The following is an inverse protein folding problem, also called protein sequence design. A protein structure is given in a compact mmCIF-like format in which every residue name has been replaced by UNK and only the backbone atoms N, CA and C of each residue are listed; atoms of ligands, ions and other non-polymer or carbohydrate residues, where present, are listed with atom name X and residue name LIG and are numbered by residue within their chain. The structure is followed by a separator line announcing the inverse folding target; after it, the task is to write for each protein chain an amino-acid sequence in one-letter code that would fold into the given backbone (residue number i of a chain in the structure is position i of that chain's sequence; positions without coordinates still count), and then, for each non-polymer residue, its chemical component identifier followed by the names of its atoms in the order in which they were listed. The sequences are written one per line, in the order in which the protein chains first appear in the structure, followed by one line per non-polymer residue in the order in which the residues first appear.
data_IF_527681593696
#
_entry.id   IF_527681593696
#
_cell.length_a   1.000
_cell.length_b   1.000
_cell.length_c   1.000
_cell.angle_alpha   90.00
_cell.angle_beta   90.00
_cell.angle_gamma   90.00
#
_symmetry.space_group_name_H-M   'P 1'
#
loop_
_entity.id
_entity.type
_entity.pdbx_description
1 polymer ?
#
# COMPACT_ATOMS: atom_id res chain seq x y z
N UNK A 1 24.72 2.55 -33.72
CA UNK A 1 25.53 2.09 -32.33
C UNK A 1 26.29 3.82 -31.38
N UNK A 2 26.56 4.95 -32.06
CA UNK A 2 26.41 6.15 -30.93
C UNK A 2 25.95 6.82 -30.15
N UNK A 3 24.39 6.19 -30.25
CA UNK A 3 23.26 6.19 -29.60
C UNK A 3 23.03 5.50 -27.98
N UNK A 4 23.36 4.42 -28.34
CA UNK A 4 23.53 3.26 -27.04
C UNK A 4 24.87 3.55 -26.24
N UNK A 5 26.01 4.09 -26.88
CA UNK A 5 26.93 4.50 -26.23
C UNK A 5 27.06 5.75 -25.36
N UNK A 6 26.15 6.90 -25.94
CA UNK A 6 25.49 7.73 -24.81
C UNK A 6 24.54 7.68 -24.01
N UNK A 7 23.52 6.75 -24.66
CA UNK A 7 22.64 6.25 -23.06
C UNK A 7 23.26 5.57 -22.16
N UNK A 8 23.77 4.48 -22.72
CA UNK A 8 24.46 4.05 -21.47
C UNK A 8 25.19 4.95 -20.64
N UNK A 9 26.49 6.31 -20.86
CA UNK A 9 26.76 6.58 -20.31
C UNK A 9 26.14 7.97 -19.28
N UNK A 10 25.20 8.19 -19.67
CA UNK A 10 23.55 8.65 -19.07
C UNK A 10 23.30 8.10 -18.24
N UNK A 11 22.67 6.78 -18.38
CA UNK A 11 22.74 6.30 -17.46
C UNK A 11 23.43 5.63 -16.15
N UNK A 12 24.93 5.39 -16.37
CA UNK A 12 26.01 5.53 -15.53
C UNK A 12 26.07 6.78 -14.49
N UNK A 13 26.09 8.31 -15.27
CA UNK A 13 25.64 9.25 -14.26
C UNK A 13 24.90 9.23 -13.90
N UNK A 14 23.59 8.94 -14.50
CA UNK A 14 21.96 8.59 -12.95
C UNK A 14 22.75 7.59 -11.79
N UNK A 15 23.15 6.76 -12.31
CA UNK A 15 23.23 5.49 -11.38
C UNK A 15 24.83 5.84 -10.01
N UNK A 16 25.56 7.03 -10.73
CA UNK A 16 26.37 7.59 -9.56
C UNK A 16 25.46 8.63 -8.86
N UNK A 17 24.39 9.41 -9.90
CA UNK A 17 24.07 10.13 -8.72
C UNK A 17 23.17 10.13 -7.78
N UNK A 18 21.97 9.36 -7.72
CA UNK A 18 21.34 8.57 -6.90
C UNK A 18 21.78 8.31 -5.57
N UNK A 19 23.13 7.63 -5.26
CA UNK A 19 23.87 7.22 -3.60
C UNK A 19 24.14 8.78 -3.37
N UNK A 20 25.00 9.14 -4.46
CA UNK A 20 25.64 11.07 -3.79
C UNK A 20 24.33 11.87 -2.89
N UNK A 21 23.38 11.73 -3.31
CA UNK A 21 21.97 12.40 -3.42
C UNK A 21 21.35 11.57 -1.93
N UNK A 22 21.23 10.82 -2.10
CA UNK A 22 20.88 9.87 -0.52
C UNK A 22 21.85 10.25 0.62
N UNK A 23 23.15 9.92 0.32
CA UNK A 23 24.37 10.09 1.37
C UNK A 23 24.24 11.91 1.72
N UNK A 24 24.02 12.81 0.63
CA UNK A 24 24.11 14.30 1.34
C UNK A 24 22.58 14.17 2.39
N UNK A 25 21.65 13.36 1.78
CA UNK A 25 20.54 13.59 2.54
C UNK A 25 21.00 12.63 3.67
N UNK A 26 21.60 12.08 3.97
CA UNK A 26 21.94 10.93 5.27
C UNK A 26 22.95 12.10 6.01
N UNK A 27 23.03 13.01 5.31
CA UNK A 27 24.33 13.85 6.53
C UNK A 27 23.95 14.58 7.94
N UNK A 28 24.59 13.74 8.65
CA UNK A 28 24.40 14.43 10.18
C UNK A 28 23.31 13.49 10.94
N UNK A 29 23.15 13.63 12.24
CA UNK A 29 22.28 12.47 12.98
C UNK A 29 20.49 12.90 12.77
N UNK A 30 20.17 11.26 12.77
CA UNK A 30 19.00 11.21 12.46
C UNK A 30 18.46 10.93 13.99
N UNK A 31 16.86 11.36 14.21
CA UNK A 31 15.98 10.79 15.22
C UNK A 31 14.69 10.99 15.14
N UNK A 32 13.74 9.59 15.81
CA UNK A 32 12.57 9.24 15.56
C UNK A 32 12.60 8.89 17.39
N UNK A 33 11.57 9.63 17.80
CA UNK A 33 10.67 9.18 18.85
C UNK A 33 9.04 8.55 19.04
N UNK A 34 8.91 7.45 19.37
CA UNK A 34 7.57 6.53 19.81
C UNK A 34 7.08 6.59 20.70
N UNK A 35 5.78 6.99 20.70
CA UNK A 35 4.97 6.18 21.80
C UNK A 35 4.33 5.05 21.62
N UNK A 36 3.43 4.29 22.79
CA UNK A 36 2.79 3.25 22.52
C UNK A 36 1.29 3.77 22.11
N UNK A 37 1.05 4.95 21.70
CA UNK A 37 -0.56 5.56 20.24
C UNK A 37 0.20 5.91 19.52
N UNK A 38 1.31 5.68 18.90
CA UNK A 38 1.60 6.25 17.70
C UNK A 38 1.15 5.13 16.52
N UNK A 39 0.67 5.45 15.41
CA UNK A 39 -0.13 4.91 14.16
C UNK A 39 0.97 3.47 13.94
N UNK A 40 -0.05 3.02 13.82
CA UNK A 40 0.61 1.59 13.36
C UNK A 40 1.58 1.66 12.01
N UNK A 41 1.31 2.73 11.12
CA UNK A 41 1.90 3.17 9.65
C UNK A 41 3.46 3.84 10.32
N UNK A 42 3.42 4.39 11.14
CA UNK A 42 4.91 4.78 11.63
C UNK A 42 5.40 3.38 12.45
N UNK A 43 5.37 2.78 13.55
CA UNK A 43 5.71 1.73 14.22
C UNK A 43 4.82 0.58 14.17
N UNK A 44 4.97 0.11 13.18
CA UNK A 44 4.09 -1.35 13.07
C UNK A 44 4.71 -2.05 14.38
N UNK A 45 3.69 -2.95 15.11
CA UNK A 45 3.65 -3.06 16.42
C UNK A 45 2.71 -4.88 16.00
N UNK A 46 3.99 -6.14 16.36
CA UNK A 46 2.61 -7.03 15.91
C UNK A 46 2.90 -7.74 17.59
N UNK A 47 2.38 -8.83 18.43
CA UNK A 47 2.45 -9.33 19.70
C UNK A 47 2.48 -8.07 21.04
N UNK A 48 1.71 -6.91 20.30
CA UNK A 48 0.94 -6.31 21.68
C UNK A 48 -0.32 -6.44 21.66
N UNK A 49 -1.06 -6.03 22.75
CA UNK A 49 -2.25 -5.92 23.23
C UNK A 49 -2.64 -4.67 22.96
N UNK A 50 -3.83 -3.97 23.33
CA UNK A 50 -4.75 -2.66 23.02
C UNK A 50 -3.87 -2.03 23.86
N UNK A 51 -4.12 -0.26 23.86
CA UNK A 51 -3.58 0.56 24.29
C UNK A 51 -4.56 0.21 25.85
N UNK A 52 -3.79 0.85 26.86
CA UNK A 52 -4.15 1.10 27.95
C UNK A 52 -3.75 2.48 28.82
N UNK A 53 -4.23 3.05 29.55
CA UNK A 53 -3.72 3.70 30.54
C UNK A 53 -3.62 2.98 31.91
N UNK A 54 -2.89 3.10 32.75
CA UNK A 54 -2.24 2.65 33.92
C UNK A 54 -2.79 3.43 34.79
N UNK A 55 -4.13 2.57 35.85
CA UNK A 55 -4.06 3.60 36.92
C UNK A 55 -2.96 4.46 38.07
N UNK A 56 -1.88 3.62 38.28
CA UNK A 56 -0.87 4.24 38.67
C UNK A 56 0.35 5.26 38.06
N UNK A 57 0.01 5.24 37.06
CA UNK A 57 1.09 6.49 35.74
C UNK A 57 0.23 6.94 34.85
N UNK A 58 0.94 7.99 34.91
CA UNK A 58 0.39 8.93 33.45
C UNK A 58 0.73 8.15 32.33
N UNK A 59 0.02 8.14 30.95
CA UNK A 59 0.46 7.54 29.78
C UNK A 59 -0.08 7.12 29.07
N UNK A 60 0.42 6.15 28.32
CA UNK A 60 0.16 5.26 27.21
C UNK A 60 0.85 4.14 26.99
N UNK A 61 0.24 2.42 27.00
CA UNK A 61 1.03 1.68 27.36
C UNK A 61 0.42 0.27 26.36
N UNK A 62 1.17 -0.65 26.15
CA UNK A 62 1.01 -1.06 25.59
C UNK A 62 1.54 -2.80 26.26
N UNK A 63 0.83 -3.92 26.64
CA UNK A 63 1.20 -4.99 27.47
C UNK A 63 2.13 -5.93 25.60
N UNK A 64 3.45 -6.61 26.06
CA UNK A 64 3.43 -7.69 25.31
C UNK A 64 2.77 -8.95 25.35
N UNK A 65 2.95 -9.60 24.77
CA UNK A 65 2.01 -11.18 24.57
C UNK A 65 3.06 -11.96 24.90
N UNK A 66 4.32 -11.82 25.02
CA UNK A 66 5.57 -12.81 25.36
C UNK A 66 6.42 -12.71 24.37
N UNK A 67 5.75 -11.92 22.89
CA UNK A 67 6.88 -12.07 21.69
C UNK A 67 6.39 -11.08 20.63
N UNK A 68 6.87 -9.77 20.83
CA UNK A 68 6.48 -8.71 20.55
C UNK A 68 7.95 -8.48 19.43
N UNK A 69 7.16 -7.91 18.23
CA UNK A 69 7.62 -7.42 17.21
C UNK A 69 7.61 -5.92 16.81
N UNK A 70 8.86 -4.92 17.22
CA UNK A 70 8.64 -3.74 16.60
C UNK A 70 9.51 -3.52 15.40
N UNK A 71 8.88 -2.62 14.58
CA UNK A 71 9.26 -2.23 13.61
C UNK A 71 9.92 -0.58 13.03
N UNK A 72 10.58 0.03 13.91
CA UNK A 72 11.01 1.45 14.00
C UNK A 72 11.79 1.86 12.70
N UNK A 73 11.32 2.75 12.03
CA UNK A 73 12.19 3.31 10.66
C UNK A 73 13.90 3.03 10.96
N UNK A 74 14.54 3.42 10.02
CA UNK A 74 16.13 3.18 10.13
C UNK A 74 16.45 4.30 9.71
N UNK A 75 17.09 4.88 10.94
CA UNK A 75 17.82 6.64 10.33
C UNK A 75 19.32 6.26 9.74
N UNK A 76 20.05 5.12 9.85
CA UNK A 76 21.07 5.17 9.01
C UNK A 76 22.02 4.53 9.69
N UNK A 77 23.58 4.26 9.34
CA UNK A 77 24.63 3.85 10.04
C UNK A 77 23.94 2.99 11.12
N UNK A 78 25.08 3.03 12.18
CA UNK A 78 24.91 2.20 13.76
C UNK A 78 23.70 2.97 14.31
N UNK A 79 23.02 2.16 14.86
CA UNK A 79 22.12 2.90 15.77
C UNK A 79 21.87 2.68 17.42
N UNK A 80 21.61 3.69 17.86
CA UNK A 80 21.31 3.60 19.58
C UNK A 80 19.80 3.66 19.29
N UNK A 81 19.17 2.92 20.05
CA UNK A 81 18.15 2.49 20.44
C UNK A 81 17.77 2.71 22.15
N UNK A 82 16.55 3.28 22.10
CA UNK A 82 16.16 3.51 24.02
C UNK A 82 14.68 3.38 24.16
N UNK A 83 14.27 2.18 24.46
CA UNK A 83 13.38 1.26 25.03
C UNK A 83 12.48 1.44 26.44
N UNK A 84 11.66 2.77 26.30
CA UNK A 84 11.05 2.35 27.77
C UNK A 84 9.62 1.58 28.03
N UNK A 85 10.31 0.44 28.78
CA UNK A 85 9.80 -0.67 28.71
C UNK A 85 9.53 -0.95 30.92
N UNK A 86 8.83 -1.32 31.44
CA UNK A 86 8.27 -1.82 32.97
C UNK A 86 8.28 -3.26 32.54
N UNK A 87 8.53 -4.27 33.93
CA UNK A 87 7.67 -4.97 33.84
C UNK A 87 6.53 -5.33 34.13
N UNK A 88 5.90 -4.24 34.69
CA UNK A 88 4.74 -4.07 34.68
C UNK A 88 3.69 -4.95 36.09
N UNK A 89 4.69 -5.64 36.82
CA UNK A 89 4.89 -6.53 37.40
C UNK A 89 5.48 -5.89 38.86
N UNK A 90 5.66 -6.56 40.16
CA UNK A 90 5.99 -6.51 41.56
C UNK A 90 7.29 -6.90 41.43
N UNK A 91 7.41 -7.55 40.44
CA UNK A 91 8.74 -8.78 40.02
C UNK A 91 9.80 -8.08 38.85
N UNK A 92 10.93 -8.58 38.68
CA UNK A 92 12.03 -8.25 38.08
C UNK A 92 12.07 -9.51 36.97
N UNK A 93 12.01 -9.31 35.19
CA UNK A 93 11.32 -9.85 34.57
C UNK A 93 12.56 -9.69 33.38
N UNK A 94 12.88 -10.89 32.87
CA UNK A 94 13.99 -11.67 32.19
C UNK A 94 13.47 -11.23 30.52
N UNK A 95 13.92 -10.25 29.52
CA UNK A 95 13.97 -10.01 28.49
C UNK A 95 14.95 -10.39 27.52
N UNK A 96 14.33 -10.87 26.49
CA UNK A 96 15.37 -11.10 25.47
C UNK A 96 14.98 -10.23 24.19
N UNK A 97 15.79 -9.24 23.76
CA UNK A 97 15.81 -8.66 22.51
C UNK A 97 16.45 -9.09 21.44
N UNK A 98 16.12 -9.47 20.30
CA UNK A 98 16.40 -9.53 19.13
C UNK A 98 17.01 -8.36 18.16
N UNK A 99 17.85 -8.52 17.06
CA UNK A 99 17.90 -6.61 16.28
C UNK A 99 18.29 -7.60 14.90
N UNK A 100 17.60 -7.46 13.89
CA UNK A 100 18.42 -7.97 12.68
C UNK A 100 18.55 -9.49 12.49
N UNK A 101 19.98 -9.79 11.71
CA UNK A 101 20.53 -10.83 11.87
C UNK A 101 21.34 -11.18 12.57
N UNK A 102 20.67 -11.62 14.27
CA UNK A 102 21.81 -12.50 14.81
C UNK A 102 22.01 -11.83 16.65
N UNK A 103 21.82 -10.14 16.25
CA UNK A 103 21.70 -9.72 17.69
C UNK A 103 21.04 -10.13 18.58
N UNK A 104 21.26 -10.43 19.53
CA UNK A 104 20.81 -10.77 20.98
C UNK A 104 21.19 -10.42 22.38
N UNK A 105 20.26 -9.56 22.45
CA UNK A 105 21.01 -9.20 23.91
C UNK A 105 20.10 -9.15 24.78
N UNK A 106 20.50 -10.23 26.48
CA UNK A 106 19.44 -10.27 27.52
C UNK A 106 19.55 -9.21 28.67
N UNK A 107 18.77 -8.83 28.99
CA UNK A 107 18.45 -8.24 29.58
C UNK A 107 17.26 -8.17 30.83
N UNK A 108 17.43 -7.87 31.93
CA UNK A 108 16.07 -7.80 33.14
C UNK A 108 15.12 -6.28 33.12
N UNK A 109 14.25 -6.46 32.93
CA UNK A 109 12.66 -5.37 32.68
C UNK A 109 12.53 -5.07 34.46
N UNK A 110 13.05 -4.13 35.17
CA UNK A 110 12.58 -3.92 36.43
C UNK A 110 11.06 -3.34 36.90
N UNK A 111 11.02 -3.23 37.81
CA UNK A 111 9.34 -2.76 38.24
C UNK A 111 9.55 -1.09 37.82
N UNK A 112 8.37 -1.26 37.56
CA UNK A 112 8.55 0.68 37.04
C UNK A 112 8.99 1.08 35.69
N UNK A 113 8.63 2.12 35.24
CA UNK A 113 8.95 2.90 33.75
C UNK A 113 10.73 2.74 33.84
N UNK A 114 11.57 2.33 33.08
CA UNK A 114 12.76 2.71 33.01
C UNK A 114 13.10 2.61 31.69
N UNK A 115 13.99 3.56 31.19
CA UNK A 115 14.95 3.75 29.93
C UNK A 115 16.34 2.50 29.75
N UNK A 116 15.93 1.60 28.64
CA UNK A 116 17.38 0.49 28.37
C UNK A 116 17.52 1.84 27.22
N UNK A 117 19.03 1.19 27.10
CA UNK A 117 19.86 1.69 25.88
C UNK A 117 20.46 0.77 25.36
N UNK A 118 20.17 0.39 24.02
CA UNK A 118 21.24 -0.17 23.21
C UNK A 118 21.83 0.14 21.94
N UNK A 119 23.13 -0.47 22.02
CA UNK A 119 23.59 0.03 20.31
C UNK A 119 23.20 -1.31 19.42
N UNK A 120 22.83 -1.10 18.38
CA UNK A 120 22.47 -1.83 17.34
C UNK A 120 23.58 -1.87 16.13
N UNK A 121 23.90 -2.64 15.68
CA UNK A 121 24.48 -2.25 14.47
C UNK A 121 24.42 -2.24 13.43
N UNK A 122 24.15 -1.40 12.00
CA UNK A 122 23.54 -0.82 10.98
C UNK A 122 22.76 -2.49 10.35
N UNK A 123 21.70 -1.55 9.73
CA UNK A 123 20.55 -2.63 8.87
C UNK A 123 20.86 -2.25 7.93
N UNK A 124 20.32 -2.98 6.81
CA UNK A 124 20.33 -3.01 5.29
C UNK A 124 19.28 -2.42 4.93
N UNK A 125 17.61 -3.29 5.56
CA UNK A 125 16.20 -2.33 5.41
C UNK A 125 15.99 -0.77 5.92
N UNK A 126 15.12 -0.49 5.60
CA UNK A 126 14.32 1.32 5.98
C UNK A 126 13.31 1.03 7.38
N UNK A 127 13.31 -0.60 7.67
CA UNK A 127 12.93 -0.31 8.93
C UNK A 127 13.86 -1.29 9.47
N UNK A 128 14.14 -1.66 10.65
CA UNK A 128 14.59 -2.15 11.68
C UNK A 128 13.87 -3.09 12.73
N UNK A 129 13.95 -3.99 12.40
CA UNK A 129 13.27 -5.17 12.78
C UNK A 129 13.46 -5.83 14.64
N UNK A 130 12.75 -5.31 15.66
CA UNK A 130 12.99 -5.43 16.92
C UNK A 130 12.17 -6.74 17.48
N UNK A 131 12.85 -7.78 18.04
CA UNK A 131 11.47 -8.45 18.50
C UNK A 131 11.92 -8.68 20.33
N UNK A 132 11.06 -8.56 21.10
CA UNK A 132 10.78 -8.06 22.09
C UNK A 132 10.55 -9.24 23.04
N UNK A 133 11.20 -10.38 23.09
CA UNK A 133 10.72 -11.66 23.90
C UNK A 133 10.83 -11.70 26.00
N UNK A 134 9.65 -11.99 26.29
CA UNK A 134 9.60 -12.07 27.52
C UNK A 134 8.32 -13.04 28.57
N UNK A 135 8.82 -13.94 29.44
CA UNK A 135 7.82 -14.80 30.28
C UNK A 135 6.46 -14.02 30.42
N UNK A 136 5.42 -14.59 30.36
CA UNK A 136 3.97 -13.75 30.11
C UNK A 136 3.58 -14.30 32.00
N UNK A 137 2.67 -13.05 32.41
CA UNK A 137 2.11 -13.87 33.21
C UNK A 137 -0.07 -14.06 32.77
N UNK A 138 -0.66 -14.53 33.30
CA UNK A 138 -1.74 -14.61 33.02
C UNK A 138 -2.57 -13.90 33.81
N UNK A 139 -3.23 -12.85 33.39
CA UNK A 139 -4.12 -11.66 34.29
C UNK A 139 -4.87 -11.32 34.01
N UNK A 140 -6.25 -11.61 34.02
CA UNK A 140 -7.59 -11.15 33.62
C UNK A 140 -7.42 -12.08 32.35
N UNK A 141 -7.54 -12.98 32.19
CA UNK A 141 -7.34 -14.21 31.43
C UNK A 141 -6.31 -13.46 29.78
N UNK A 142 -5.62 -12.60 30.57
CA UNK A 142 -4.34 -12.32 29.21
C UNK A 142 -3.10 -12.45 29.53
N UNK A 143 -2.33 -13.13 28.59
CA UNK A 143 -1.28 -13.12 28.72
C UNK A 143 -0.16 -12.20 28.73
N UNK A 144 0.20 -11.44 30.13
CA UNK A 144 0.84 -10.24 29.91
C UNK A 144 2.41 -10.38 30.25
N UNK A 145 3.05 -9.65 29.32
CA UNK A 145 4.35 -9.69 29.54
C UNK A 145 4.83 -8.66 29.71
N UNK A 146 6.10 -7.40 29.04
CA UNK A 146 6.43 -6.85 29.37
C UNK A 146 5.37 -5.46 29.09
N UNK A 147 5.49 -3.94 29.99
CA UNK A 147 5.04 -2.96 29.71
C UNK A 147 5.82 -2.60 28.70
N UNK A 148 5.62 -1.94 27.45
CA UNK A 148 6.14 -1.21 26.34
C UNK A 148 4.86 0.36 26.61
N UNK A 149 5.66 1.27 26.76
CA UNK A 149 5.13 2.82 26.61
C UNK A 149 6.20 3.90 25.49
N UNK A 150 7.30 3.40 24.87
CA UNK A 150 7.80 4.27 24.13
C UNK A 150 9.52 3.69 23.71
N UNK A 151 9.79 4.91 22.38
CA UNK A 151 10.95 4.15 21.58
C UNK A 151 11.24 4.95 21.21
N UNK A 152 12.29 5.34 21.73
CA UNK A 152 13.54 6.68 20.60
C UNK A 152 14.69 5.75 19.89
N UNK A 153 14.58 5.91 18.65
CA UNK A 153 15.72 5.56 17.51
C UNK A 153 16.58 7.23 17.25
N UNK A 154 17.83 6.43 17.39
CA UNK A 154 19.05 7.65 16.82
C UNK A 154 20.04 6.85 16.04
N UNK A 155 20.41 7.56 14.68
CA UNK A 155 21.30 7.21 13.84
C UNK A 155 22.14 7.70 13.51
N UNK A 156 23.07 7.66 13.10
CA UNK A 156 24.20 8.43 12.46
C UNK A 156 25.25 7.73 11.22
N UNK A 157 25.25 7.95 9.82
CA UNK A 157 25.82 7.49 9.00
C UNK A 157 25.30 6.88 7.69
N UNK A 158 25.77 6.15 6.98
CA UNK A 158 25.08 6.14 5.74
C UNK A 158 23.82 5.03 5.44
N UNK A 159 23.06 6.05 4.01
CA UNK A 159 21.49 5.64 4.11
C UNK A 159 22.15 3.73 4.07
N UNK A 160 20.31 3.16 4.60
CA UNK A 160 20.17 2.16 4.39
C UNK A 160 20.42 1.19 2.59
N UNK A 161 21.80 -0.14 2.84
CA UNK A 161 21.78 -0.39 1.42
C UNK A 161 20.48 -0.47 0.76
N UNK A 162 19.40 -1.42 0.92
CA UNK A 162 18.68 -1.47 0.22
C UNK A 162 17.62 -0.21 -0.61
N UNK A 163 17.21 0.97 0.34
CA UNK A 163 17.15 2.41 -0.29
C UNK A 163 17.81 2.51 -1.40
N UNK A 164 19.33 2.46 -1.27
CA UNK A 164 19.94 2.92 -2.51
C UNK A 164 19.56 1.71 -3.65
N UNK A 165 20.25 0.52 -3.60
CA UNK A 165 19.48 -0.17 -4.28
C UNK A 165 18.35 -0.28 -5.04
N UNK A 166 16.84 0.15 -4.33
CA UNK A 166 15.69 0.47 -4.70
C UNK A 166 16.05 1.79 -6.13
N UNK A 167 16.73 2.35 -5.33
CA UNK A 167 16.50 3.84 -5.82
C UNK A 167 17.46 3.65 -7.43
N UNK A 168 18.32 3.15 -7.27
CA UNK A 168 18.98 2.43 -8.02
C UNK A 168 18.45 2.04 -9.11
N UNK A 169 16.94 1.11 -9.21
CA UNK A 169 16.65 0.33 -9.66
C UNK A 169 15.02 0.86 -10.50
N UNK A 170 14.62 2.02 -9.55
CA UNK A 170 13.90 3.17 -10.08
C UNK A 170 14.57 3.81 -11.36
N UNK A 171 16.11 4.27 -10.66
CA UNK A 171 16.88 5.08 -11.83
C UNK A 171 16.64 4.47 -13.55
N UNK A 172 17.06 3.37 -13.21
CA UNK A 172 17.44 2.23 -14.07
C UNK A 172 15.96 1.95 -15.17
N UNK A 173 15.29 1.41 -14.74
CA UNK A 173 13.81 1.05 -15.22
C UNK A 173 13.24 2.68 -15.76
N UNK A 174 12.93 3.45 -14.71
CA UNK A 174 12.03 4.57 -15.29
C UNK A 174 13.27 5.26 -16.31
N UNK A 175 14.37 5.40 -16.02
CA UNK A 175 14.56 6.32 -17.17
C UNK A 175 15.07 5.33 -19.17
N UNK A 176 14.98 3.89 -18.78
CA UNK A 176 14.95 3.13 -19.79
C UNK A 176 13.69 3.34 -20.11
N UNK A 177 12.18 3.43 -19.35
CA UNK A 177 11.09 3.77 -20.03
C UNK A 177 10.81 5.00 -20.35
N UNK A 178 11.47 6.22 -20.19
CA UNK A 178 11.21 7.42 -20.95
C UNK A 178 11.76 7.21 -22.29
N UNK A 179 13.38 6.48 -22.39
CA UNK A 179 13.95 6.76 -23.62
C UNK A 179 13.06 5.79 -24.80
N UNK A 180 12.47 4.92 -23.93
CA UNK A 180 11.72 3.98 -24.70
C UNK A 180 9.98 4.84 -25.36
N UNK A 181 9.34 5.57 -24.30
CA UNK A 181 8.68 6.60 -24.93
C UNK A 181 9.36 8.16 -25.68
N UNK A 182 10.18 7.81 -26.20
CA UNK A 182 10.69 8.49 -27.27
C UNK A 182 11.09 10.26 -26.90
N UNK A 183 11.13 10.07 -25.37
CA UNK A 183 11.88 11.73 -24.72
C UNK A 183 13.34 11.77 -25.29
N UNK A 184 13.48 12.93 -25.40
CA UNK A 184 14.75 13.55 -25.58
C UNK A 184 15.95 13.06 -24.87
N UNK A 185 17.35 13.17 -25.24
CA UNK A 185 18.35 12.86 -24.49
C UNK A 185 19.01 14.09 -23.54
N UNK A 186 17.87 14.76 -23.60
CA UNK A 186 17.95 16.17 -22.31
C UNK A 186 16.95 15.87 -21.49
N UNK A 187 15.45 15.49 -21.77
CA UNK A 187 14.52 15.68 -21.33
C UNK A 187 14.69 14.50 -20.13
N UNK A 188 15.07 12.91 -20.51
CA UNK A 188 14.56 12.01 -19.84
C UNK A 188 15.74 11.95 -19.03
N UNK A 189 17.08 11.84 -18.66
CA UNK A 189 17.96 12.51 -17.59
C UNK A 189 17.77 13.73 -16.71
N UNK A 190 17.10 14.73 -16.81
CA UNK A 190 17.05 15.97 -16.57
C UNK A 190 15.65 15.65 -15.59
N UNK A 191 14.25 14.94 -15.92
CA UNK A 191 13.34 14.31 -15.56
C UNK A 191 14.13 13.23 -14.14
N UNK A 192 14.70 12.17 -14.28
CA UNK A 192 15.20 11.66 -13.72
C UNK A 192 15.94 12.43 -12.43
N UNK A 193 16.75 13.29 -12.59
CA UNK A 193 17.49 14.02 -11.72
C UNK A 193 16.31 14.57 -11.16
N UNK A 194 15.33 15.29 -11.11
CA UNK A 194 14.54 16.46 -10.55
C UNK A 194 13.77 15.08 -9.39
N UNK A 195 13.65 13.74 -10.33
CA UNK A 195 12.42 12.78 -9.30
C UNK A 195 13.74 11.89 -8.15
N UNK A 196 14.95 12.02 -8.58
CA UNK A 196 16.50 12.08 -7.62
C UNK A 196 16.33 12.92 -6.73
N UNK A 197 16.49 14.14 -6.92
CA UNK A 197 16.73 15.22 -6.04
C UNK A 197 15.07 15.22 -4.92
N UNK A 198 14.06 14.85 -5.86
CA UNK A 198 12.41 15.18 -4.81
C UNK A 198 12.84 13.77 -3.90
N UNK A 199 13.20 12.41 -3.87
CA UNK A 199 13.03 11.38 -3.17
C UNK A 199 14.32 11.67 -2.16
N UNK A 200 15.33 12.28 -2.49
CA UNK A 200 16.28 12.84 -1.55
C UNK A 200 16.10 14.05 -0.83
N UNK A 201 15.24 15.04 -1.03
CA UNK A 201 14.31 16.08 -0.76
C UNK A 201 13.66 15.51 0.72
N UNK A 202 12.64 14.25 0.35
CA UNK A 202 11.85 13.72 1.11
C UNK A 202 12.33 12.91 1.94
N UNK A 203 13.44 12.13 1.98
CA UNK A 203 14.47 11.58 3.26
C UNK A 203 15.22 12.89 3.96
N UNK A 204 15.48 14.10 3.50
CA UNK A 204 15.82 15.02 4.59
C UNK A 204 15.14 15.82 4.92
N UNK A 205 13.93 16.28 4.95
CA UNK A 205 13.02 16.60 5.41
C UNK A 205 12.24 15.94 6.46
N UNK A 206 12.78 14.65 6.59
CA UNK A 206 12.12 13.85 7.69
C UNK A 206 11.12 12.78 7.56
N UNK A 207 10.71 12.51 6.32
CA UNK A 207 9.71 11.63 5.98
C UNK A 207 10.49 10.03 5.91
N UNK A 208 11.89 9.95 5.75
CA UNK A 208 11.98 8.38 5.85
C UNK A 208 11.95 7.84 7.23
N UNK A 209 11.20 8.52 8.22
CA UNK A 209 10.13 7.99 9.47
C UNK A 209 9.36 6.94 9.61
N UNK A 210 8.64 7.10 7.45
CA UNK A 210 7.51 6.07 7.36
C UNK A 210 8.33 4.44 6.75
N UNK A 211 9.59 4.82 6.66
CA UNK A 211 10.32 3.60 6.10
C UNK A 211 9.60 2.67 5.01
N UNK A 212 8.78 3.54 4.09
CA UNK A 212 7.93 2.97 2.57
C UNK A 212 8.87 3.25 1.71
N UNK A 213 10.09 4.43 1.35
CA UNK A 213 10.47 4.36 0.64
C UNK A 213 10.95 3.61 -0.82
N UNK A 214 11.81 3.08 -0.06
CA UNK A 214 12.51 1.57 -0.44
C UNK A 214 11.92 0.58 -1.19
N UNK A 215 10.03 0.58 -1.15
CA UNK A 215 9.38 -0.68 -1.15
C UNK A 215 8.68 0.36 -2.83
N UNK A 216 8.13 1.23 -2.31
CA UNK A 216 7.32 2.07 -3.29
C UNK A 216 8.79 2.13 -5.08
N UNK A 217 10.11 2.88 -3.91
CA UNK A 217 10.84 2.95 -5.60
C UNK A 217 11.39 1.43 -6.06
N UNK A 218 11.11 0.11 -5.45
CA UNK A 218 11.29 -1.07 -5.51
C UNK A 218 10.25 -1.30 -7.02
N UNK A 219 8.88 -1.32 -6.00
CA UNK A 219 7.84 -1.15 -7.16
C UNK A 219 7.50 -0.30 -8.57
N UNK A 220 8.26 0.62 -8.21
CA UNK A 220 7.93 1.36 -9.67
C UNK A 220 9.21 1.12 -10.34
N UNK A 221 10.34 0.93 -9.60
CA UNK A 221 11.59 0.29 -11.01
C UNK A 221 11.49 -0.77 -11.62
N UNK A 222 10.40 -1.93 -11.05
CA UNK A 222 10.19 -2.99 -11.73
C UNK A 222 9.26 -3.14 -12.44
N UNK A 223 7.93 -2.12 -12.15
CA UNK A 223 7.14 -1.88 -13.10
C UNK A 223 7.62 -1.18 -14.51
N UNK A 224 8.26 0.17 -14.05
CA UNK A 224 9.24 0.26 -15.41
C UNK A 224 9.55 -0.70 -16.46
N UNK A 225 10.80 -2.07 -15.53
CA UNK A 225 11.32 -2.81 -16.75
C UNK A 225 10.42 -3.64 -17.10
N UNK A 226 9.02 -4.15 -16.26
CA UNK A 226 8.53 -5.54 -16.61
C UNK A 226 7.47 -4.00 -17.95
N UNK A 227 7.28 -2.98 -18.10
CA UNK A 227 6.22 -2.21 -18.92
C UNK A 227 7.16 -2.51 -20.17
N UNK A 228 8.45 -2.47 -20.11
CA UNK A 228 9.71 -2.15 -21.40
C UNK A 228 9.96 -3.75 -22.16
N UNK A 229 9.68 -4.32 -20.86
CA UNK A 229 9.90 -6.01 -21.31
C UNK A 229 8.61 -6.48 -22.27
N UNK A 230 7.28 -6.18 -21.54
CA UNK A 230 6.27 -6.42 -22.27
C UNK A 230 6.02 -5.87 -23.46
N UNK A 231 6.42 -4.59 -23.55
CA UNK A 231 7.06 -4.00 -24.76
C UNK A 231 7.47 -4.59 -26.04
N UNK A 232 8.35 -5.37 -25.56
CA UNK A 232 9.35 -5.73 -26.86
C UNK A 232 9.17 -7.33 -27.28
N UNK A 233 8.17 -7.89 -26.23
CA UNK A 233 7.90 -8.83 -26.44
C UNK A 233 6.25 -9.03 -27.21
N UNK A 234 5.76 -8.07 -27.32
CA UNK A 234 4.47 -7.79 -27.75
C UNK A 234 4.61 -6.76 -28.57
N UNK A 235 4.93 -5.48 -28.67
CA UNK A 235 5.35 -4.12 -29.98
C UNK A 235 6.57 -4.88 -31.08
N UNK A 236 7.12 -6.28 -30.66
CA UNK A 236 7.61 -6.89 -32.32
C UNK A 236 6.87 -7.12 -32.84
N UNK A 237 5.34 -6.74 -33.07
CA UNK A 237 4.69 -7.21 -33.65
C UNK A 237 4.66 -5.87 -34.40
N UNK A 238 4.83 -5.87 -36.01
CA UNK A 238 4.83 -4.76 -36.99
C UNK A 238 3.89 -3.69 -36.51
N UNK A 239 3.82 -2.29 -36.71
CA UNK A 239 3.62 -1.55 -36.90
C UNK A 239 2.64 -1.17 -38.02
N UNK A 240 1.59 -2.10 -37.73
CA UNK A 240 0.35 -1.98 -38.65
C UNK A 240 -0.40 -0.45 -38.64
N UNK A 241 0.45 0.58 -39.60
CA UNK A 241 -0.72 1.48 -40.17
C UNK A 241 -2.34 0.59 -40.89
N UNK A 242 -2.49 0.32 -39.33
CA UNK A 242 -4.35 -0.47 -40.28
C UNK A 242 -4.72 1.90 -40.44
N UNK A 243 -5.19 1.29 -41.56
CA UNK A 243 -6.11 2.13 -41.79
C UNK A 243 -7.21 2.41 -40.40
N UNK A 244 -7.44 3.47 -39.74
CA UNK A 244 -8.22 3.43 -38.95
C UNK A 244 -9.70 2.86 -39.32
N UNK A 245 -9.81 1.60 -38.24
CA UNK A 245 -10.93 0.83 -39.05
C UNK A 245 -12.22 1.21 -37.96
N UNK A 246 -13.31 1.06 -38.92
CA UNK A 246 -14.76 1.86 -38.63
C UNK A 246 -14.58 1.39 -36.72
N UNK A 247 -15.19 2.64 -36.62
CA UNK A 247 -14.94 2.37 -34.58
C UNK A 247 -15.65 1.08 -34.27
N UNK A 248 -14.80 0.38 -33.75
CA UNK A 248 -15.64 -0.78 -33.11
C UNK A 248 -17.02 -0.30 -31.73
N UNK A 249 -18.24 -1.02 -31.69
CA UNK A 249 -19.21 -0.57 -31.21
C UNK A 249 -19.38 -1.24 -30.27
N UNK A 250 -19.56 -0.86 -28.84
CA UNK A 250 -20.16 -1.73 -27.90
C UNK A 250 -20.30 -3.11 -28.11
N UNK A 251 -21.68 -3.21 -28.82
CA UNK A 251 -22.81 -4.12 -28.85
C UNK A 251 -21.51 -5.21 -29.94
N UNK A 252 -20.64 -4.71 -30.63
CA UNK A 252 -19.15 -5.80 -31.47
C UNK A 252 -18.40 -6.77 -30.61
N UNK A 253 -18.65 -6.20 -28.92
CA UNK A 253 -17.79 -6.97 -27.92
C UNK A 253 -18.36 -8.43 -27.83
N UNK A 254 -19.74 -8.11 -27.65
CA UNK A 254 -20.28 -9.50 -27.89
C UNK A 254 -20.64 -10.38 -28.82
N UNK A 255 -19.82 -10.20 -29.84
CA UNK A 255 -19.03 -11.29 -30.90
C UNK A 255 -18.50 -11.85 -30.60
N UNK A 256 -18.19 -13.36 -31.05
CA UNK A 256 -17.07 -14.52 -30.84
C UNK A 256 -15.79 -14.17 -30.81
N UNK A 257 -15.20 -12.89 -31.56
CA UNK A 257 -13.96 -12.67 -31.82
C UNK A 257 -13.42 -11.90 -30.37
N UNK A 258 -14.14 -11.30 -29.86
CA UNK A 258 -14.30 -10.39 -29.03
C UNK A 258 -14.69 -10.87 -27.55
N UNK A 259 -15.68 -11.45 -27.28
CA UNK A 259 -16.79 -12.20 -26.67
C UNK A 259 -15.85 -12.92 -25.76
N UNK A 260 -14.96 -14.33 -26.23
CA UNK A 260 -14.33 -15.00 -25.29
C UNK A 260 -12.94 -14.38 -24.23
N UNK A 261 -11.99 -13.27 -24.82
CA UNK A 261 -11.26 -12.92 -24.62
C UNK A 261 -12.12 -11.86 -23.16
N UNK A 262 -12.98 -11.12 -23.58
CA UNK A 262 -13.92 -10.63 -22.34
C UNK A 262 -14.45 -11.53 -21.18
N UNK A 263 -14.67 -12.64 -21.71
CA UNK A 263 -15.11 -13.46 -20.77
C UNK A 263 -13.87 -13.86 -19.53
N UNK A 264 -12.95 -14.26 -20.23
CA UNK A 264 -11.66 -14.73 -19.62
C UNK A 264 -10.60 -13.66 -19.13
N UNK A 265 -11.33 -12.34 -19.53
CA UNK A 265 -10.84 -11.09 -18.45
C UNK A 265 -11.44 -11.31 -17.20
N UNK A 266 -13.08 -11.13 -17.37
CA UNK A 266 -13.88 -11.01 -16.27
C UNK A 266 -13.63 -12.31 -15.78
N UNK A 267 -13.34 -13.58 -15.60
CA UNK A 267 -13.06 -14.39 -15.23
C UNK A 267 -11.89 -14.46 -14.16
N UNK A 268 -10.90 -13.87 -14.78
CA UNK A 268 -9.50 -13.13 -14.26
C UNK A 268 -9.88 -12.40 -13.54
N UNK A 269 -10.53 -11.55 -13.33
CA UNK A 269 -10.97 -10.54 -12.24
C UNK A 269 -11.23 -11.19 -10.94
N UNK A 270 -12.72 -11.69 -11.52
CA UNK A 270 -13.04 -12.80 -9.83
C UNK A 270 -12.80 -13.24 -9.67
N UNK A 271 -11.30 -14.30 -10.27
CA UNK A 271 -10.55 -15.08 -10.04
C UNK A 271 -9.76 -14.52 -8.81
N UNK A 272 -9.33 -13.11 -9.18
CA UNK A 272 -8.21 -12.05 -8.04
C UNK A 272 -9.07 -12.31 -7.16
N UNK A 273 -10.37 -11.70 -7.17
CA UNK A 273 -11.14 -11.21 -6.29
C UNK A 273 -11.86 -12.09 -4.76
N UNK A 274 -12.28 -13.30 -5.40
CA UNK A 274 -12.34 -14.25 -4.57
C UNK A 274 -11.91 -15.12 -3.37
N UNK A 275 -10.66 -15.23 -3.38
CA UNK A 275 -9.77 -15.05 -2.18
C UNK A 275 -10.16 -14.26 -0.55
N UNK A 276 -10.57 -13.17 -1.14
CA UNK A 276 -10.45 -12.06 -0.52
C UNK A 276 -12.24 -11.74 0.20
N UNK A 277 -13.33 -12.75 -0.31
CA UNK A 277 -14.57 -11.67 0.06
C UNK A 277 -15.07 -12.93 1.53
N UNK A 278 -14.02 -13.57 2.24
CA UNK A 278 -14.36 -14.08 2.99
C UNK A 278 -12.94 -13.64 4.70
N UNK A 279 -11.98 -12.42 4.06
CA UNK A 279 -11.36 -11.95 4.84
C UNK A 279 -11.53 -11.12 5.29
N UNK A 280 -11.43 -11.00 6.65
CA UNK A 280 -11.36 -10.12 7.97
C UNK A 280 -11.22 -8.62 7.43
N UNK A 281 -12.53 -7.51 7.72
CA UNK A 281 -12.01 -6.38 7.46
C UNK A 281 -10.82 -6.07 8.17
N UNK A 282 -9.99 -5.35 7.64
CA UNK A 282 -8.48 -5.18 8.30
C UNK A 282 -8.76 -3.68 8.82
N UNK A 283 -9.55 -2.49 8.53
CA UNK A 283 -9.87 -1.51 8.73
C UNK A 283 -10.59 -0.85 9.95
N UNK A 284 -11.98 -1.64 9.37
CA UNK A 284 -13.04 -1.59 10.22
C UNK A 284 -14.02 -0.80 9.65
N UNK A 285 -13.47 -0.22 7.80
CA UNK A 285 -14.73 0.08 7.16
C UNK A 285 -16.06 -0.28 6.22
N UNK A 286 -16.20 -1.88 6.87
CA UNK A 286 -17.43 -2.59 5.91
C UNK A 286 -17.66 -2.79 7.37
N UNK A 287 -17.04 -2.87 8.69
CA UNK A 287 -18.33 -2.83 9.87
C UNK A 287 -19.04 -1.13 9.97
N UNK A 288 -18.02 -0.28 9.34
CA UNK A 288 -18.89 1.25 9.44
C UNK A 288 -20.11 1.08 8.25
N UNK A 289 -19.72 0.66 7.44
CA UNK A 289 -20.70 0.69 5.96
C UNK A 289 -21.97 0.23 6.60
N UNK A 290 -22.03 -1.17 6.95
CA UNK A 290 -22.59 -2.13 7.68
C UNK A 290 -23.59 -1.36 8.32
N UNK A 291 -23.27 -0.63 9.76
CA UNK A 291 -24.19 0.27 10.84
C UNK A 291 -24.70 1.58 10.14
N UNK A 292 -23.69 1.76 9.24
CA UNK A 292 -24.74 3.49 8.32
C UNK A 292 -25.66 2.70 7.30
N UNK A 293 -25.87 1.49 6.93
CA UNK A 293 -27.14 0.81 6.25
C UNK A 293 -28.19 0.86 7.19
N UNK A 294 -27.69 -0.27 8.14
CA UNK A 294 -28.33 0.18 9.58
C UNK A 294 -29.17 1.25 9.97
N UNK A 295 -28.40 2.23 9.98
CA UNK A 295 -29.04 3.60 10.28
C UNK A 295 -29.93 4.05 9.34
N UNK A 296 -29.45 4.09 8.40
CA UNK A 296 -30.92 4.24 7.17
C UNK A 296 -31.77 3.99 7.26
N UNK A 297 -31.64 2.40 7.15
CA UNK A 297 -32.89 1.63 6.96
C UNK A 297 -33.89 1.62 8.16
N UNK A 298 -33.62 1.84 9.38
CA UNK A 298 -34.01 1.56 10.27
C UNK A 298 -34.33 2.71 11.37
N UNK A 299 -33.48 4.18 10.61
CA UNK A 299 -34.28 5.69 11.15
C UNK A 299 -34.75 6.76 10.57
N UNK A 300 -34.60 6.06 9.07
CA UNK A 300 -35.64 7.37 8.43
C UNK A 300 -34.81 7.76 6.60
N UNK A 301 -34.10 6.72 6.50
CA UNK A 301 -33.54 6.66 5.13
C UNK A 301 -32.34 8.22 4.81
N UNK A 302 -31.78 8.85 4.31
CA UNK A 302 -30.96 9.03 3.93
C UNK A 302 -31.03 10.42 5.11
N UNK A 303 -31.59 11.02 5.50
CA UNK A 303 -31.29 11.98 6.66
C UNK A 303 -30.09 11.45 7.37
N UNK A 304 -29.85 10.20 7.79
CA UNK A 304 -29.26 9.26 8.53
C UNK A 304 -28.02 9.13 8.21
N UNK A 305 -27.70 9.16 7.27
CA UNK A 305 -26.77 8.71 6.32
C UNK A 305 -24.97 9.32 7.10
N UNK A 306 -25.29 10.48 7.56
CA UNK A 306 -24.04 11.84 8.08
C UNK A 306 -24.32 11.47 9.70
N UNK A 307 -25.08 10.88 10.47
CA UNK A 307 -25.03 11.21 11.82
C UNK A 307 -24.05 10.60 12.49
N UNK A 308 -23.37 11.02 13.63
CA UNK A 308 -21.86 10.01 14.11
C UNK A 308 -21.27 10.34 13.64
N UNK A 309 -20.65 11.38 12.64
CA UNK A 309 -19.60 11.90 11.44
C UNK A 309 -19.24 11.05 10.54
N UNK A 310 -20.24 11.04 10.11
CA UNK A 310 -19.75 9.94 8.67
C UNK A 310 -19.11 10.78 7.55
N UNK A 311 -17.79 9.77 7.35
CA UNK A 311 -16.52 10.51 6.27
C UNK A 311 -17.25 10.02 4.51
N UNK A 312 -17.99 9.43 4.62
CA UNK A 312 -18.27 8.67 3.18
C UNK A 312 -18.80 8.79 2.09
N UNK A 313 -18.86 9.50 1.24
CA UNK A 313 -19.37 10.15 0.43
C UNK A 313 -20.59 9.82 -0.43
N UNK A 314 -21.37 11.03 -0.43
CA UNK A 314 -22.84 10.80 -0.62
C UNK A 314 -23.65 9.79 -1.55
N UNK A 315 -22.69 9.89 -3.04
CA UNK A 315 -22.92 8.70 -3.39
C UNK A 315 -22.77 7.21 -3.24
N UNK A 316 -21.54 6.93 -2.29
CA UNK A 316 -21.61 5.72 -1.72
C UNK A 316 -22.74 5.32 -0.84
N UNK A 317 -23.29 6.39 0.32
CA UNK A 317 -24.25 6.43 0.99
C UNK A 317 -25.33 5.99 -0.07
N UNK A 318 -25.56 6.15 -0.94
CA UNK A 318 -26.96 6.26 -1.72
C UNK A 318 -26.82 5.05 -2.23
N UNK A 319 -26.01 4.18 -2.64
CA UNK A 319 -25.80 3.08 -2.84
C UNK A 319 -25.79 2.06 -1.85
N UNK A 320 -25.12 2.38 -0.67
CA UNK A 320 -25.55 1.45 0.32
C UNK A 320 -26.94 1.38 1.17
N UNK A 321 -27.26 2.34 1.25
CA UNK A 321 -29.31 2.85 1.11
C UNK A 321 -30.10 1.90 0.44
N UNK A 322 -29.78 1.87 -0.59
CA UNK A 322 -30.38 0.77 -2.07
C UNK A 322 -30.29 -0.36 -1.41
N UNK A 323 -28.67 -0.97 -0.83
CA UNK A 323 -28.59 -2.07 -0.87
C UNK A 323 -28.99 -2.53 0.95
N UNK A 324 -29.00 -1.69 1.68
CA UNK A 324 -30.27 -1.96 2.87
C UNK A 324 -31.37 -2.80 3.36
N UNK A 325 -31.95 -2.69 1.87
CA UNK A 325 -33.24 -3.90 2.32
C UNK A 325 -33.14 -5.21 2.11
N UNK A 326 -31.91 -5.93 1.03
CA UNK A 326 -31.37 -6.88 0.80
C UNK A 326 -30.38 -7.29 2.06
N UNK A 327 -30.04 -7.00 3.01
CA UNK A 327 -29.73 -7.64 4.03
C UNK A 327 -29.87 -8.24 4.70
N UNK A 328 -31.40 -7.98 5.50
CA UNK A 328 -32.36 -8.86 5.99
C UNK A 328 -32.84 -9.94 5.12
N UNK A 329 -32.99 -9.63 3.87
CA UNK A 329 -33.57 -11.03 2.96
C UNK A 329 -32.54 -11.68 2.80
N UNK A 330 -31.51 -11.08 2.86
CA UNK A 330 -30.36 -12.56 2.47
C UNK A 330 -29.70 -13.07 4.15
N UNK A 331 -30.62 -12.56 4.95
CA UNK A 331 -29.78 -13.52 6.26
C UNK A 331 -28.87 -12.13 7.43
N UNK A 332 -28.90 -11.34 6.71
CA UNK A 332 -27.76 -10.92 7.78
C UNK A 332 -28.08 -9.83 8.61
N UNK A 333 -27.36 -9.05 8.99
CA UNK A 333 -27.93 -7.62 10.33
C UNK A 333 -26.68 -6.59 9.55
N UNK A 334 -26.69 -5.54 10.38
CA UNK A 334 -25.94 -4.61 10.55
C UNK A 334 -25.05 -4.19 11.71
N UNK A 335 -25.28 -5.10 12.65
CA UNK A 335 -24.60 -4.90 14.33
C UNK A 335 -23.87 -6.09 14.46
N UNK A 336 -23.42 -5.53 15.01
CA UNK A 336 -22.08 -6.69 15.88
C UNK A 336 -22.80 -8.03 16.21
N UNK A 337 -22.14 -9.15 15.89
CA UNK A 337 -21.50 -9.77 14.67
C UNK A 337 -22.05 -9.47 13.70
N UNK A 338 -21.43 -8.76 12.67
CA UNK A 338 -21.83 -8.31 11.42
C UNK A 338 -21.55 -9.52 10.44
N UNK A 339 -22.85 -10.42 10.07
CA UNK A 339 -22.07 -11.57 9.46
C UNK A 339 -21.45 -11.25 7.77
N UNK A 340 -21.09 -12.23 7.43
CA UNK A 340 -20.28 -12.36 6.00
C UNK A 340 -21.00 -11.60 4.73
N UNK A 341 -22.24 -12.33 4.70
CA UNK A 341 -23.48 -11.57 3.98
C UNK A 341 -23.26 -10.24 3.63
N UNK A 342 -23.36 -9.68 4.63
CA UNK A 342 -23.54 -8.60 4.97
C UNK A 342 -22.37 -7.54 4.29
N UNK A 343 -20.99 -8.11 4.96
CA UNK A 343 -20.19 -7.75 3.93
C UNK A 343 -19.88 -8.31 2.61
N UNK A 344 -20.06 -9.17 2.14
CA UNK A 344 -20.49 -9.36 0.84
C UNK A 344 -21.27 -8.68 -0.23
N UNK A 345 -21.93 -8.40 0.46
CA UNK A 345 -23.84 -7.59 0.32
C UNK A 345 -22.70 -5.66 -0.21
N UNK A 346 -21.82 -5.67 0.66
CA UNK A 346 -21.27 -4.39 0.72
C UNK A 346 -20.77 -4.08 -0.57
N UNK A 347 -19.52 -5.36 -0.47
CA UNK A 347 -18.47 -5.53 -1.58
C UNK A 347 -19.13 -5.45 -3.06
N UNK A 348 -19.84 -6.19 -2.94
CA UNK A 348 -21.19 -6.21 -4.76
C UNK A 348 -21.00 -5.36 -5.51
N UNK A 349 -21.29 -3.97 -5.41
CA UNK A 349 -20.78 -2.62 -6.06
C UNK A 349 -19.35 -2.39 -6.57
N UNK A 350 -18.74 -2.27 -5.26
CA UNK A 350 -17.14 -2.09 -5.73
C UNK A 350 -16.49 -3.27 -6.92
N UNK A 351 -17.21 -4.56 -6.55
CA UNK A 351 -16.77 -5.65 -7.43
C UNK A 351 -17.49 -5.38 -9.01
N UNK A 352 -18.45 -5.35 -9.22
CA UNK A 352 -19.29 -4.89 -10.31
C UNK A 352 -18.53 -3.70 -11.03
N UNK A 353 -17.77 -2.73 -9.78
CA UNK A 353 -17.67 -1.68 -10.52
C UNK A 353 -15.92 -2.28 -11.54
N UNK A 354 -15.06 -2.57 -11.12
CA UNK A 354 -13.96 -3.39 -11.55
C UNK A 354 -13.66 -4.25 -12.65
N UNK A 355 -15.06 -5.09 -13.04
CA UNK A 355 -15.49 -5.78 -13.81
C UNK A 355 -15.98 -5.08 -14.82
N UNK A 356 -16.99 -3.78 -14.63
CA UNK A 356 -17.20 -2.75 -15.81
C UNK A 356 -15.72 -1.99 -16.80
N UNK A 357 -14.80 -1.43 -15.44
CA UNK A 357 -13.37 -1.10 -15.98
C UNK A 357 -12.95 -1.83 -16.73
N UNK A 358 -12.68 -3.17 -16.33
CA UNK A 358 -11.93 -4.02 -16.67
C UNK A 358 -12.63 -3.92 -18.49
N UNK A 359 -14.23 -4.40 -18.61
CA UNK A 359 -14.78 -4.37 -19.97
C UNK A 359 -14.31 -3.34 -20.68
N UNK A 360 -14.73 -2.16 -20.11
CA UNK A 360 -14.12 -0.52 -20.27
C UNK A 360 -12.68 -0.48 -20.86
N UNK A 361 -11.99 -1.15 -20.26
CA UNK A 361 -10.37 -0.91 -20.65
C UNK A 361 -10.24 -2.06 -21.87
N UNK A 362 -11.26 -3.12 -22.17
CA UNK A 362 -10.31 -4.15 -23.00
C UNK A 362 -11.57 -3.67 -24.44
N UNK A 363 -12.72 -2.56 -24.28
CA UNK A 363 -13.27 -2.12 -25.49
C UNK A 363 -12.39 -0.82 -26.30
N UNK A 364 -11.66 -0.60 -25.43
CA UNK A 364 -11.26 0.89 -25.31
C UNK A 364 -9.80 0.45 -26.23
N UNK A 365 -9.29 -0.32 -25.86
CA UNK A 365 -8.00 -1.17 -26.28
C UNK A 365 -8.33 -1.90 -27.80
N UNK A 366 -9.19 -2.59 -27.67
CA UNK A 366 -9.80 -3.32 -29.24
C UNK A 366 -10.08 -2.04 -29.91
N UNK A 367 -10.55 -0.39 -29.95
CA UNK A 367 -11.02 0.00 -30.63
C UNK A 367 -9.84 1.29 -31.08
N UNK A 368 -8.51 1.27 -29.93
CA UNK A 368 -7.61 2.02 -30.56
C UNK A 368 -6.25 1.51 -30.85
N UNK A 369 -6.48 0.22 -30.11
CA UNK A 369 -5.37 -0.49 -30.81
C UNK A 369 -5.37 -2.03 -31.16
N UNK A 370 -5.01 -3.22 -31.14
CA UNK A 370 -5.28 -4.73 -31.62
C UNK A 370 -5.82 -5.17 -30.56
N UNK A 371 -6.62 -6.15 -30.86
CA UNK A 371 -6.68 -7.27 -29.66
C UNK A 371 -5.82 -7.79 -28.90
N UNK A 372 -4.97 -7.88 -29.04
CA UNK A 372 -3.44 -8.76 -28.11
C UNK A 372 -3.71 -7.73 -27.16
N UNK A 373 -3.09 -6.29 -27.72
CA UNK A 373 -2.80 -5.05 -26.71
C UNK A 373 -3.99 -4.72 -25.42
N UNK A 374 -5.30 -4.60 -26.11
CA UNK A 374 -6.82 -4.73 -25.37
C UNK A 374 -6.50 -5.84 -24.22
N UNK A 375 -6.35 -6.86 -24.41
CA UNK A 375 -6.34 -8.21 -23.59
C UNK A 375 -5.05 -7.69 -22.39
N UNK A 376 -3.91 -7.57 -22.76
CA UNK A 376 -2.53 -7.31 -22.06
C UNK A 376 -3.03 -6.19 -21.20
N UNK A 377 -3.62 -5.32 -21.72
CA UNK A 377 -4.06 -3.81 -20.60
C UNK A 377 -4.99 -4.16 -19.72
N UNK A 378 -5.81 -4.82 -20.04
CA UNK A 378 -7.04 -5.12 -18.96
C UNK A 378 -6.63 -6.34 -18.44
N UNK A 379 -5.69 -7.05 -18.59
CA UNK A 379 -5.61 -8.27 -18.17
C UNK A 379 -4.69 -8.02 -16.89
N UNK A 380 -3.56 -6.72 -17.00
CA UNK A 380 -2.63 -6.09 -16.19
C UNK A 380 -3.75 -5.36 -15.03
N UNK A 381 -4.69 -4.87 -15.27
CA UNK A 381 -5.68 -4.23 -14.16
C UNK A 381 -5.92 -4.89 -13.49
N UNK A 382 -6.97 -6.15 -14.24
CA UNK A 382 -7.35 -6.97 -13.69
C UNK A 382 -6.69 -7.82 -12.14
N UNK A 383 -5.30 -7.87 -12.83
CA UNK A 383 -4.38 -8.60 -11.61
C UNK A 383 -3.58 -7.85 -11.10
N UNK A 384 -3.70 -6.14 -11.11
CA UNK A 384 -2.96 -5.36 -10.02
C UNK A 384 -3.66 -5.49 -8.30
N UNK A 385 -2.73 -5.89 -7.80
CA UNK A 385 -3.03 -6.21 -6.17
C UNK A 385 -4.01 -4.84 -5.53
N UNK A 386 -3.67 -3.81 -5.55
CA UNK A 386 -4.16 -2.76 -5.22
C UNK A 386 -5.81 -2.36 -5.69
N UNK A 387 -6.01 -2.92 -6.87
CA UNK A 387 -7.03 -2.60 -7.71
C UNK A 387 -8.34 -3.62 -7.02
N UNK A 388 -8.01 -5.32 -7.09
CA UNK A 388 -8.80 -5.99 -6.18
C UNK A 388 -9.09 -6.14 -4.73
N UNK A 389 -8.16 -6.00 -3.77
CA UNK A 389 -7.73 -5.52 -2.55
C UNK A 389 -8.85 -4.42 -2.70
N UNK A 390 -8.75 -3.15 -3.32
CA UNK A 390 -9.67 -1.66 -3.13
C UNK A 390 -11.03 -2.84 -3.36
N UNK A 391 -11.18 -3.59 -4.32
CA UNK A 391 -12.63 -3.74 -4.67
C UNK A 391 -12.99 -5.23 -3.77
N UNK A 392 -12.58 -6.29 -3.25
CA UNK A 392 -13.07 -7.20 -2.31
C UNK A 392 -12.36 -7.41 -1.13
N UNK A 393 -11.50 -6.49 -1.13
CA UNK A 393 -11.48 -6.82 0.74
C UNK A 393 -11.79 -5.74 1.26
N UNK A 394 -11.88 -4.52 0.66
CA UNK A 394 -12.21 -3.30 1.76
C UNK A 394 -13.47 -3.03 1.50
N UNK A 395 -13.92 -2.97 -0.32
CA UNK A 395 -15.24 -2.75 -0.78
C UNK A 395 -15.52 -1.39 -0.86
N UNK A 396 -14.04 -0.88 -0.79
CA UNK A 396 -14.29 0.73 -0.99
C UNK A 396 -14.76 1.43 -2.32
N UNK A 397 -14.99 2.62 -2.06
CA UNK A 397 -15.64 3.30 -3.23
C UNK A 397 -15.07 4.09 -4.14
N UNK A 398 -13.66 3.90 -4.14
CA UNK A 398 -12.63 4.38 -4.93
C UNK A 398 -12.87 3.53 -6.43
N UNK A 399 -13.04 2.13 -6.13
CA UNK A 399 -13.39 1.78 -7.75
C UNK A 399 -14.57 2.41 -8.29
N UNK A 400 -15.65 2.36 -7.51
CA UNK A 400 -16.38 3.33 -8.57
C UNK A 400 -16.39 4.46 -8.49
N UNK A 401 -15.67 5.41 -8.04
CA UNK A 401 -15.46 6.69 -8.55
C UNK A 401 -14.64 6.74 -9.72
N UNK A 402 -13.64 5.24 -10.11
CA UNK A 402 -13.00 5.21 -11.17
C UNK A 402 -13.55 4.85 -12.62
N UNK A 403 -15.06 4.71 -12.22
CA UNK A 403 -15.84 4.56 -13.38
C UNK A 403 -16.56 5.47 -14.63
N UNK A 404 -16.97 7.17 -13.50
CA UNK A 404 -17.16 8.26 -14.15
C UNK A 404 -15.93 8.41 -14.42
N UNK A 405 -14.84 8.39 -13.95
CA UNK A 405 -13.20 9.01 -14.19
C UNK A 405 -13.27 8.32 -15.79
N UNK A 406 -13.11 7.06 -15.85
CA UNK A 406 -13.12 6.35 -17.42
C UNK A 406 -14.05 6.78 -18.26
N UNK A 407 -15.25 7.00 -17.90
CA UNK A 407 -16.05 7.27 -18.84
C UNK A 407 -16.03 8.55 -19.57
N UNK A 408 -15.90 9.73 -18.51
CA UNK A 408 -15.12 10.90 -18.90
C UNK A 408 -14.38 11.32 -19.88
N UNK A 409 -13.44 10.18 -19.82
CA UNK A 409 -11.81 9.61 -20.65
C UNK A 409 -12.46 9.20 -22.08
N UNK A 410 -13.44 8.28 -21.94
CA UNK A 410 -14.41 7.81 -23.23
C UNK A 410 -15.24 8.94 -24.05
N UNK A 411 -15.85 10.17 -22.95
CA UNK A 411 -16.69 10.59 -24.01
C UNK A 411 -15.99 12.26 -24.50
N UNK A 412 -14.44 12.54 -24.13
CA UNK A 412 -13.85 13.68 -24.78
C UNK A 412 -13.56 12.97 -25.94
N UNK A 413 -12.75 10.97 -25.22
CA UNK A 413 -12.29 10.82 -26.83
C UNK A 413 -13.37 10.44 -27.79
N UNK A 414 -14.70 10.24 -27.63
CA UNK A 414 -15.51 10.07 -28.71
C UNK A 414 -15.47 11.47 -29.28
N UNK A 415 -15.79 12.76 -28.53
CA UNK A 415 -15.77 13.64 -29.30
C UNK A 415 -14.70 14.28 -29.79
N UNK A 416 -13.80 13.17 -29.51
CA UNK A 416 -12.25 13.38 -30.52
C UNK A 416 -11.80 15.28 -30.35
N UNK A 417 -12.31 15.64 -28.41
CA UNK A 417 -11.69 17.06 -28.34
C UNK A 417 -12.38 17.85 -28.80
N UNK A 418 -13.27 17.97 -29.71
CA UNK A 418 -13.98 19.10 -30.11
C UNK A 418 -15.15 19.22 -28.92
N UNK A 419 -14.67 19.98 -27.83
CA UNK A 419 -15.37 21.02 -27.33
C UNK A 419 -15.12 22.41 -27.42
#
# INVERSE_FOLDING_TARGET
MRRIWLDTLILLLLCAAAPLWLALAYTGQRSAVFGASDLSAMLPMEGVHEQENLADRPGTFRWTDGSARIQPPNPGGELQLLLRLSSGLDEVTPVVLRAGKGDTQSFFALPGLRTYYLLLPSQPGERVTIAIESPTRTIDRRDLGVVFSGLSIVGTGSPPPLLIGAMLLATVGVYLLLCQAQFGQVAAPAIILVLQAAMAAWQYVGLWRYGLLSSLLGAVGVAALVAIGIEHIFLALPRQERPIAAPIRFRDLLRPPHLIPLVLLLMLAIACCLPWQHKPDPVGDLELAARRMGFMYERGGLNQAFVNGSDLMPFWLYTLCVLAPFVHVLGGTFYDPVPDITHTLIKVPSMLSLLATVTLLYWWGVRYANQRRAILIAALYAAIPPVWINAAWWGQVDVLISLPMIASLLLLDYGRGRW
#
